data_IF_931584911378
#
_entry.id   IF_931584911378
#
_cell.length_a   1.000
_cell.length_b   1.000
_cell.length_c   1.000
_cell.angle_alpha   90.00
_cell.angle_beta   90.00
_cell.angle_gamma   90.00
#
_symmetry.space_group_name_H-M   'P 1'
#
loop_
_entity.id
_entity.type
_entity.pdbx_description
1 polymer ?
#
# COMPACT_ATOMS: atom_id res chain seq x y z
N UNK A 1 -26.12 -38.50 17.99
CA UNK A 1 -24.91 -38.09 16.68
C UNK A 1 -26.13 -37.57 15.69
N UNK A 2 -27.42 -37.55 15.71
CA UNK A 2 -27.80 -37.18 14.63
C UNK A 2 -28.70 -35.66 14.01
N UNK A 3 -28.41 -34.79 15.13
CA UNK A 3 -28.68 -33.05 14.99
C UNK A 3 -27.74 -32.93 14.48
N UNK A 4 -26.48 -32.97 15.33
CA UNK A 4 -25.29 -32.17 14.80
C UNK A 4 -24.81 -32.29 13.02
N UNK A 5 -25.37 -33.43 12.23
CA UNK A 5 -25.35 -33.90 11.28
C UNK A 5 -26.49 -33.14 10.64
N UNK A 6 -27.50 -32.89 10.76
CA UNK A 6 -28.59 -32.22 10.09
C UNK A 6 -28.90 -30.41 10.25
N UNK A 7 -27.99 -30.04 11.55
CA UNK A 7 -27.70 -28.72 11.11
C UNK A 7 -26.52 -28.67 10.12
N UNK A 8 -25.73 -29.42 9.92
CA UNK A 8 -24.34 -28.92 8.94
C UNK A 8 -25.37 -28.81 7.70
N UNK A 9 -26.23 -29.58 7.05
CA UNK A 9 -26.80 -29.52 5.58
C UNK A 9 -27.63 -28.26 5.70
N UNK A 10 -28.39 -27.52 7.21
CA UNK A 10 -28.36 -26.36 6.73
C UNK A 10 -28.09 -25.03 6.81
N UNK A 11 -26.57 -25.18 7.48
CA UNK A 11 -25.88 -24.22 7.01
C UNK A 11 -24.31 -24.06 6.34
N UNK A 12 -24.39 -25.26 5.39
CA UNK A 12 -23.64 -25.63 4.23
C UNK A 12 -23.69 -24.71 3.16
N UNK A 13 -24.61 -24.62 2.82
CA UNK A 13 -24.74 -22.60 2.00
C UNK A 13 -23.52 -21.98 2.40
N UNK A 14 -24.26 -21.44 3.62
CA UNK A 14 -23.44 -20.24 4.49
C UNK A 14 -22.43 -20.28 4.53
N UNK A 15 -21.82 -21.58 5.06
CA UNK A 15 -20.14 -21.83 5.19
C UNK A 15 -19.47 -21.50 3.99
N UNK A 16 -20.15 -22.07 2.58
CA UNK A 16 -19.70 -21.91 1.15
C UNK A 16 -19.61 -20.92 1.10
N UNK A 17 -20.96 -19.94 0.55
CA UNK A 17 -20.43 -18.77 0.86
C UNK A 17 -19.49 -18.20 1.44
N UNK A 18 -19.38 -17.97 2.68
CA UNK A 18 -18.24 -17.64 4.01
C UNK A 18 -17.33 -17.24 3.21
N UNK A 19 -16.74 -18.64 2.54
CA UNK A 19 -15.52 -18.57 2.19
C UNK A 19 -15.22 -18.47 0.43
N UNK A 20 -16.07 -18.52 -0.48
CA UNK A 20 -16.29 -18.41 -1.85
C UNK A 20 -15.98 -17.05 -2.08
N UNK A 21 -16.94 -16.23 -1.28
CA UNK A 21 -17.12 -14.83 -1.64
C UNK A 21 -15.46 -14.14 -1.48
N UNK A 22 -15.18 -14.21 -0.02
CA UNK A 22 -13.77 -13.81 -0.42
C UNK A 22 -12.30 -14.48 -1.11
N UNK A 23 -12.38 -15.49 -1.67
CA UNK A 23 -11.73 -16.20 -2.38
C UNK A 23 -12.06 -15.78 -3.51
N UNK A 24 -13.23 -15.17 -4.26
CA UNK A 24 -13.57 -14.63 -5.09
C UNK A 24 -13.29 -13.24 -5.51
N UNK A 25 -13.10 -12.60 -4.33
CA UNK A 25 -12.44 -11.47 -4.26
C UNK A 25 -11.05 -11.34 -4.42
N UNK A 26 -10.08 -12.08 -3.45
CA UNK A 26 -9.31 -12.24 -3.86
C UNK A 26 -8.67 -12.71 -4.96
N UNK A 27 -9.09 -13.75 -5.75
CA UNK A 27 -8.57 -14.02 -6.69
C UNK A 27 -8.88 -12.87 -8.04
N UNK A 28 -10.01 -11.87 -7.91
CA UNK A 28 -10.20 -10.71 -8.44
C UNK A 28 -8.90 -9.55 -8.47
N UNK A 29 -8.61 -9.73 -7.52
CA UNK A 29 -7.32 -8.73 -7.43
C UNK A 29 -6.13 -9.28 -8.03
N UNK A 30 -5.70 -10.87 -7.74
CA UNK A 30 -4.99 -11.64 -8.31
C UNK A 30 -4.49 -11.24 -10.53
N UNK A 31 -5.99 -11.57 -10.27
CA UNK A 31 -6.29 -11.60 -12.06
C UNK A 31 -6.28 -9.79 -12.57
N UNK A 32 -6.70 -8.81 -11.72
CA UNK A 32 -6.61 -7.51 -12.02
C UNK A 32 -5.40 -7.10 -12.22
N UNK A 33 -4.31 -7.44 -11.43
CA UNK A 33 -2.92 -7.55 -11.08
C UNK A 33 -2.07 -8.09 -12.32
N UNK A 34 -2.42 -9.29 -12.65
CA UNK A 34 -2.24 -9.77 -14.12
C UNK A 34 -1.71 -9.00 -15.05
N UNK A 35 -3.12 -8.74 -15.32
CA UNK A 35 -3.88 -7.88 -16.40
C UNK A 35 -2.95 -6.69 -16.44
N UNK A 36 -2.77 -5.91 -14.89
CA UNK A 36 -2.29 -4.88 -15.24
C UNK A 36 -0.42 -4.97 -15.47
N UNK A 37 0.08 -6.01 -14.98
CA UNK A 37 1.57 -6.61 -15.52
C UNK A 37 1.65 -6.34 -17.00
N UNK A 38 0.46 -7.16 -17.92
CA UNK A 38 0.40 -7.20 -18.70
C UNK A 38 0.47 -6.63 -19.70
N UNK A 39 -0.46 -5.44 -19.01
CA UNK A 39 -0.92 -4.16 -19.98
C UNK A 39 0.30 -2.77 -19.66
N UNK A 40 0.78 -2.90 -18.83
CA UNK A 40 1.87 -2.05 -18.43
C UNK A 40 3.26 -2.67 -17.81
N UNK A 41 3.51 -3.61 -18.58
CA UNK A 41 5.21 -3.81 -18.27
C UNK A 41 6.20 -3.38 -17.54
N UNK A 42 6.21 -2.27 -17.75
CA UNK A 42 6.91 -1.35 -16.81
C UNK A 42 6.30 -0.42 -15.83
N UNK A 43 7.09 0.26 -14.77
CA UNK A 43 6.58 1.44 -14.36
C UNK A 43 6.55 2.50 -14.79
N UNK A 44 5.23 3.05 -14.56
CA UNK A 44 4.93 4.74 -14.85
C UNK A 44 5.34 5.65 -14.24
N UNK A 45 5.71 5.44 -13.01
CA UNK A 45 5.70 6.33 -12.26
C UNK A 45 6.35 5.83 -10.61
N UNK A 46 7.04 6.55 -9.69
CA UNK A 46 7.95 6.25 -8.80
C UNK A 46 6.46 6.95 -7.19
N UNK A 47 6.47 6.05 -6.24
CA UNK A 47 5.39 6.12 -5.10
C UNK A 47 6.40 6.15 -3.93
N UNK A 48 7.05 6.97 -3.48
CA UNK A 48 7.88 7.17 -2.16
C UNK A 48 6.64 7.28 -0.65
N UNK A 49 7.11 6.08 0.21
CA UNK A 49 5.68 5.92 0.92
C UNK A 49 6.85 7.24 2.22
N UNK A 50 6.35 7.88 3.20
CA UNK A 50 6.38 8.83 4.12
C UNK A 50 6.72 8.27 5.60
N UNK A 51 7.76 9.08 5.97
CA UNK A 51 8.33 8.25 7.06
C UNK A 51 9.96 8.70 6.77
N UNK A 52 10.95 8.13 7.30
CA UNK A 52 12.21 8.80 7.72
C UNK A 52 12.52 9.81 6.44
N UNK A 53 13.99 10.80 6.44
CA UNK A 53 14.36 11.39 6.20
C UNK A 53 14.91 10.83 4.57
N UNK A 54 15.74 10.00 4.86
CA UNK A 54 17.01 9.24 4.01
C UNK A 54 15.55 9.29 3.17
N UNK A 55 14.40 8.81 2.86
CA UNK A 55 13.60 8.23 2.19
C UNK A 55 13.32 9.27 0.54
N UNK A 56 13.37 10.62 1.13
CA UNK A 56 13.29 11.65 0.09
C UNK A 56 15.11 11.69 -0.51
N UNK A 57 15.70 11.86 0.07
CA UNK A 57 17.21 11.68 -1.06
C UNK A 57 17.31 10.62 -1.64
N UNK A 58 16.90 9.11 -1.12
CA UNK A 58 16.98 7.92 -2.13
C UNK A 58 15.52 8.15 -3.15
N UNK A 59 14.49 9.02 -3.07
CA UNK A 59 13.55 9.13 -4.06
C UNK A 59 14.26 9.87 -5.32
N UNK A 60 14.65 11.13 -4.98
CA UNK A 60 15.59 12.00 -5.48
C UNK A 60 16.36 11.35 -6.84
N UNK A 61 17.13 10.72 -5.48
CA UNK A 61 18.42 9.89 -6.69
C UNK A 61 17.69 8.68 -7.72
N UNK A 62 17.02 8.39 -7.19
CA UNK A 62 16.14 6.69 -7.86
C UNK A 62 15.44 7.85 -9.50
N UNK A 63 14.64 8.90 -9.12
CA UNK A 63 14.20 9.86 -10.19
C UNK A 63 15.76 10.62 -11.32
N UNK A 64 16.67 10.20 -10.39
CA UNK A 64 17.82 11.17 -11.75
C UNK A 64 18.20 9.53 -12.61
N UNK A 65 18.47 8.20 -11.98
CA UNK A 65 18.42 7.03 -13.05
C UNK A 65 17.02 6.47 -13.71
N UNK A 66 15.98 7.42 -13.05
CA UNK A 66 14.44 7.39 -13.90
C UNK A 66 14.07 8.34 -14.62
N UNK A 67 14.75 9.06 -15.42
CA UNK A 67 14.51 10.25 -15.81
C UNK A 67 13.27 11.02 -16.59
N UNK A 68 12.42 9.87 -16.91
CA UNK A 68 11.12 9.62 -17.79
C UNK A 68 9.90 9.85 -16.97
N UNK A 69 9.90 9.48 -15.43
CA UNK A 69 9.18 9.07 -14.73
C UNK A 69 8.78 10.05 -13.29
N UNK A 70 7.00 10.19 -13.22
CA UNK A 70 7.00 11.13 -11.99
C UNK A 70 7.26 11.03 -10.95
N UNK A 71 7.15 11.51 -9.74
CA UNK A 71 6.98 11.21 -9.00
C UNK A 71 6.48 11.61 -7.82
N UNK A 72 6.17 10.40 -7.28
CA UNK A 72 5.07 10.96 -6.16
C UNK A 72 5.52 10.49 -4.66
N UNK A 73 5.45 11.14 -3.74
CA UNK A 73 5.84 11.38 -2.26
C UNK A 73 4.77 11.34 -1.58
N UNK A 74 3.77 10.34 -0.50
CA UNK A 74 2.68 10.75 0.11
C UNK A 74 3.47 10.48 1.63
N UNK A 75 2.61 11.39 2.70
CA UNK A 75 2.95 12.04 3.87
C UNK A 75 4.26 12.02 4.38
N UNK A 76 5.54 12.36 3.59
CA UNK A 76 6.87 12.58 4.03
C UNK A 76 7.33 13.88 4.44
N UNK A 77 8.19 14.68 3.80
CA UNK A 77 8.54 15.55 4.51
C UNK A 77 7.66 17.03 4.03
N UNK A 78 7.74 18.00 5.00
CA UNK A 78 6.89 19.20 4.30
C UNK A 78 7.58 19.93 2.62
N UNK A 79 6.65 20.16 1.96
CA UNK A 79 7.04 20.70 0.77
C UNK A 79 8.39 21.89 0.69
N UNK A 80 8.56 22.44 1.48
CA UNK A 80 9.32 23.25 2.03
C UNK A 80 11.14 22.74 2.00
N UNK A 81 10.61 21.21 2.86
CA UNK A 81 11.98 20.65 3.07
C UNK A 81 12.09 19.44 1.64
N UNK A 82 11.35 19.20 1.82
CA UNK A 82 11.43 17.99 0.18
C UNK A 82 11.59 18.84 -1.03
N UNK A 83 11.37 20.02 -1.43
CA UNK A 83 11.41 20.57 -3.10
C UNK A 83 12.76 20.91 -3.05
N UNK A 84 13.60 21.61 -2.03
CA UNK A 84 15.27 21.10 -2.13
C UNK A 84 15.82 20.39 -2.41
N UNK A 85 15.61 19.32 -1.67
CA UNK A 85 15.90 17.66 -2.14
C UNK A 85 16.09 17.41 -3.43
N UNK A 86 14.89 17.32 -3.92
CA UNK A 86 14.73 16.76 -5.23
C UNK A 86 14.96 18.11 -6.51
N UNK A 87 15.45 19.45 -6.35
CA UNK A 87 15.92 20.29 -6.56
C UNK A 87 17.24 19.98 -6.72
N UNK A 88 17.75 20.19 -6.11
CA UNK A 88 19.45 19.76 -5.77
C UNK A 88 19.93 18.73 -6.40
N UNK A 89 18.83 17.75 -6.68
CA UNK A 89 18.77 16.18 -7.50
C UNK A 89 18.62 16.81 -9.09
N UNK A 90 18.14 18.12 -9.63
CA UNK A 90 18.01 18.27 -11.12
C UNK A 90 16.58 17.66 -11.16
N UNK A 91 15.45 17.18 -10.17
CA UNK A 91 14.57 16.99 -10.81
C UNK A 91 13.80 18.10 -11.17
N UNK A 92 13.35 18.60 -11.95
CA UNK A 92 12.32 19.76 -12.26
C UNK A 92 10.89 19.44 -11.55
N UNK A 93 10.71 20.39 -10.82
CA UNK A 93 9.26 20.74 -10.12
C UNK A 93 8.27 20.15 -10.55
N UNK A 94 7.83 20.53 -11.93
CA UNK A 94 6.78 19.47 -12.38
C UNK A 94 6.49 18.10 -12.46
N UNK A 95 7.67 17.23 -12.30
CA UNK A 95 7.68 15.60 -12.17
C UNK A 95 7.60 15.49 -10.75
N UNK A 96 7.45 16.53 -9.82
CA UNK A 96 6.90 16.16 -7.91
C UNK A 96 6.22 16.49 -7.60
N UNK A 97 5.47 15.45 -7.56
CA UNK A 97 4.11 15.44 -6.78
C UNK A 97 3.95 15.00 -5.54
N UNK A 98 3.94 16.40 -4.54
CA UNK A 98 3.56 15.54 -3.05
C UNK A 98 2.20 15.28 -2.49
N UNK A 99 1.70 14.60 -1.86
CA UNK A 99 0.42 14.66 -1.42
C UNK A 99 0.72 14.11 0.29
N UNK A 100 -0.15 14.88 1.06
CA UNK A 100 0.07 14.81 2.30
C UNK A 100 -1.21 14.90 2.85
N UNK A 101 -2.42 13.58 2.23
CA UNK A 101 -3.52 13.22 2.86
C UNK A 101 -3.28 12.28 3.94
N UNK A 102 -2.27 11.55 3.40
CA UNK A 102 -2.30 10.31 4.10
C UNK A 102 -1.37 10.41 5.55
N UNK A 103 -1.86 9.68 6.26
CA UNK A 103 -2.02 9.93 7.48
C UNK A 103 -1.29 8.37 8.31
N UNK A 104 -1.07 7.00 7.33
CA UNK A 104 -0.83 5.64 8.12
C UNK A 104 -0.31 5.01 6.87
N UNK A 105 0.23 3.94 6.23
CA UNK A 105 0.52 2.78 5.45
C UNK A 105 -0.68 2.41 4.87
N UNK A 106 -2.23 2.78 5.30
CA UNK A 106 -3.53 2.17 4.22
C UNK A 106 -3.66 3.23 3.44
N UNK A 107 -3.50 4.21 4.15
CA UNK A 107 -4.06 5.99 3.40
C UNK A 107 -2.95 6.05 2.42
N UNK A 108 -1.48 5.94 2.87
CA UNK A 108 -0.45 6.39 2.05
C UNK A 108 -0.89 5.67 0.08
N UNK A 109 -1.76 4.68 0.19
CA UNK A 109 -1.95 4.15 -0.88
C UNK A 109 -3.56 4.33 -1.58
N UNK A 110 -4.69 4.70 -0.15
CA UNK A 110 -5.88 4.99 -1.10
C UNK A 110 -6.33 6.24 -1.34
N UNK A 111 -5.22 7.07 -0.64
CA UNK A 111 -5.52 8.26 -1.41
C UNK A 111 -4.33 8.51 -2.93
N UNK A 112 -3.77 7.54 -3.23
CA UNK A 112 -3.10 7.75 -4.74
C UNK A 112 -4.05 7.34 -5.56
N UNK A 113 -5.12 6.33 -5.56
CA UNK A 113 -6.22 5.58 -6.26
C UNK A 113 -6.51 6.35 -7.36
N UNK A 114 -6.86 7.61 -6.82
CA UNK A 114 -7.75 8.68 -8.00
C UNK A 114 -7.02 9.35 -8.82
N UNK A 115 -5.92 9.87 -8.49
CA UNK A 115 -4.80 10.37 -9.14
C UNK A 115 -4.33 9.51 -9.97
N UNK A 116 -4.02 8.32 -10.00
CA UNK A 116 -3.25 7.40 -10.22
C UNK A 116 -4.41 6.65 -11.78
N UNK A 117 -6.10 6.95 -11.72
CA UNK A 117 -6.70 6.38 -12.19
C UNK A 117 -6.94 7.40 -13.33
N UNK A 118 -6.77 8.86 -13.15
CA UNK A 118 -7.10 10.13 -13.60
C UNK A 118 -5.68 10.53 -14.59
N UNK A 119 -4.68 10.03 -14.23
CA UNK A 119 -3.85 9.78 -15.37
C UNK A 119 -2.96 8.45 -15.67
N UNK A 120 -3.99 7.48 -15.36
CA UNK A 120 -4.01 5.83 -16.35
C UNK A 120 -2.85 5.39 -16.13
N UNK A 121 -1.72 6.21 -14.78
CA UNK A 121 -0.90 5.11 -14.50
C UNK A 121 -1.77 3.76 -13.93
N UNK A 122 -0.84 2.65 -14.33
CA UNK A 122 -1.42 1.31 -14.42
C UNK A 122 -0.14 0.27 -13.63
N UNK A 123 0.89 0.90 -13.52
CA UNK A 123 1.98 0.42 -12.60
C UNK A 123 2.93 1.09 -11.80
N UNK A 124 3.25 1.01 -11.36
CA UNK A 124 4.29 2.11 -10.49
C UNK A 124 5.27 1.72 -9.28
N UNK A 125 6.50 1.73 -9.44
CA UNK A 125 7.67 1.77 -8.27
C UNK A 125 6.92 2.18 -6.87
N UNK A 126 7.12 1.25 -5.95
CA UNK A 126 6.60 1.79 -4.68
C UNK A 126 7.70 1.30 -3.77
N UNK A 127 8.08 2.48 -3.28
CA UNK A 127 9.47 2.68 -2.79
C UNK A 127 9.57 3.19 -1.03
N UNK A 128 10.01 2.35 -0.47
CA UNK A 128 9.86 2.62 1.60
C UNK A 128 11.26 1.91 2.21
N UNK A 129 11.78 1.58 3.16
CA UNK A 129 12.44 0.89 3.60
C UNK A 129 11.95 -0.77 3.64
N UNK A 130 13.04 -1.13 3.93
CA UNK A 130 13.30 -2.70 3.72
C UNK A 130 11.84 -3.15 5.37
N UNK A 131 12.35 -2.47 6.65
CA UNK A 131 11.47 -3.00 7.32
C UNK A 131 10.31 -3.30 7.17
N UNK A 132 9.70 -1.53 6.36
CA UNK A 132 8.41 -1.58 6.38
C UNK A 132 7.75 -2.47 5.11
N UNK A 133 8.73 -3.02 4.17
CA UNK A 133 8.17 -3.28 3.06
C UNK A 133 7.14 -4.34 2.86
N UNK A 134 7.24 -5.40 4.10
CA UNK A 134 6.14 -6.48 4.00
C UNK A 134 4.75 -5.82 4.20
N UNK A 135 4.62 -4.88 4.95
CA UNK A 135 3.40 -3.93 5.31
C UNK A 135 2.99 -3.61 3.80
N UNK A 136 3.66 -2.80 3.33
CA UNK A 136 3.37 -1.81 2.17
C UNK A 136 3.02 -2.61 1.14
N UNK A 137 3.92 -3.97 0.42
CA UNK A 137 3.18 -5.17 -0.71
C UNK A 137 2.23 -5.40 0.11
N UNK A 138 2.00 -6.10 1.25
CA UNK A 138 0.94 -6.74 1.65
C UNK A 138 -0.50 -5.36 1.03
N UNK A 139 -0.81 -4.26 1.84
CA UNK A 139 -1.41 -2.72 1.52
C UNK A 139 -1.89 -2.63 -0.24
N UNK A 140 -0.75 -2.83 -0.79
CA UNK A 140 -0.61 -2.40 -2.31
C UNK A 140 -1.15 -3.95 -2.60
N UNK A 141 -0.79 -5.03 -2.82
CA UNK A 141 -1.77 -6.17 -3.55
C UNK A 141 -3.30 -6.12 -3.25
N UNK A 142 -3.77 -5.50 -1.81
CA UNK A 142 -4.92 -5.11 -1.82
C UNK A 142 -5.20 -4.08 -2.69
N UNK A 143 -5.10 -2.91 -2.53
CA UNK A 143 -5.66 -1.60 -2.58
C UNK A 143 -5.36 -1.47 -3.77
N UNK A 144 -3.67 -1.08 -4.63
CA UNK A 144 -3.74 -1.39 -6.09
C UNK A 144 -4.03 -2.21 -6.75
N UNK A 145 -3.86 -4.04 -6.45
CA UNK A 145 -4.47 -5.15 -6.90
C UNK A 145 -6.12 -4.71 -7.37
N UNK A 146 -7.16 -4.15 -6.45
CA UNK A 146 -8.49 -4.33 -6.28
C UNK A 146 -8.65 -3.25 -7.73
N UNK A 147 -7.74 -2.12 -7.92
CA UNK A 147 -8.30 -1.21 -8.50
C UNK A 147 -7.37 -1.45 -10.11
N UNK A 148 -6.77 -2.67 -10.22
CA UNK A 148 -5.80 -2.81 -11.50
C UNK A 148 -4.56 -1.68 -11.71
N UNK A 149 -3.52 -1.55 -10.55
CA UNK A 149 -3.14 -0.97 -10.81
C UNK A 149 -1.84 -2.14 -10.33
N UNK A 150 -0.63 -2.50 -10.97
CA UNK A 150 0.32 -3.17 -10.66
C UNK A 150 1.84 -2.04 -10.02
N UNK A 151 2.60 -2.78 -9.10
CA UNK A 151 3.12 -2.36 -8.40
C UNK A 151 4.97 -3.23 -8.45
N UNK A 152 6.39 -2.64 -8.62
CA UNK A 152 7.47 -2.96 -8.21
C UNK A 152 8.16 -2.58 -7.28
N UNK A 153 8.08 -3.18 -5.85
CA UNK A 153 8.44 -3.06 -4.65
C UNK A 153 10.02 -2.41 -5.15
N UNK A 154 10.17 -1.10 -4.51
CA UNK A 154 11.90 -1.04 -4.19
C UNK A 154 12.29 -1.04 -2.57
N UNK A 155 13.09 -1.67 -1.81
CA UNK A 155 13.12 -1.40 -0.68
C UNK A 155 15.04 -0.96 -0.13
N UNK A 156 14.38 0.62 0.36
CA UNK A 156 15.48 1.17 0.65
C UNK A 156 16.43 -0.28 1.72
N UNK A 157 17.58 -0.43 1.89
CA UNK A 157 17.81 -1.07 3.27
C UNK A 157 18.08 -0.23 3.93
N UNK A 158 17.97 -0.78 5.40
CA UNK A 158 18.47 -0.31 6.70
C UNK A 158 18.96 -1.28 7.79
N UNK A 159 19.56 -1.07 8.94
CA UNK A 159 19.48 -1.72 9.83
C UNK A 159 18.50 -2.37 10.78
N UNK A 160 17.19 -2.21 10.47
CA UNK A 160 16.36 -2.00 11.70
C UNK A 160 15.66 -3.18 11.47
N UNK A 161 14.76 -3.85 12.46
CA UNK A 161 14.35 -5.15 12.11
C UNK A 161 13.24 -5.11 11.50
N UNK A 162 12.62 -5.72 10.72
CA UNK A 162 11.62 -6.22 10.08
C UNK A 162 10.24 -6.20 11.33
N UNK A 163 9.20 -5.47 11.26
CA UNK A 163 8.25 -4.91 11.61
C UNK A 163 7.32 -6.23 12.44
N UNK A 164 6.47 -6.18 13.15
CA UNK A 164 5.91 -7.02 13.15
C UNK A 164 4.99 -7.80 12.04
N UNK A 165 4.56 -8.79 12.06
CA UNK A 165 3.62 -9.33 11.33
C UNK A 165 2.04 -8.80 11.69
N UNK A 166 1.78 -8.71 12.35
CA UNK A 166 0.39 -7.99 13.27
C UNK A 166 -0.06 -6.84 12.31
N UNK A 167 0.80 -6.18 12.50
CA UNK A 167 0.80 -4.59 11.51
C UNK A 167 0.32 -4.49 10.56
N UNK A 168 0.55 -5.93 9.49
CA UNK A 168 0.40 -6.13 8.12
C UNK A 168 -0.90 -7.07 8.26
N UNK A 169 -1.25 -7.44 8.98
CA UNK A 169 -2.43 -7.92 9.15
C UNK A 169 -3.78 -7.11 9.58
N UNK A 170 -3.50 -6.07 10.55
CA UNK A 170 -4.44 -5.00 10.69
C UNK A 170 -4.66 -4.61 9.91
N UNK A 171 -3.74 -3.71 9.05
CA UNK A 171 -3.58 -2.97 7.96
C UNK A 171 -4.38 -3.80 6.82
N UNK A 172 -4.02 -4.71 6.18
CA UNK A 172 -4.69 -5.36 5.45
C UNK A 172 -6.32 -5.81 5.72
N UNK A 173 -7.11 -5.79 6.57
CA UNK A 173 -8.30 -5.99 7.14
C UNK A 173 -8.91 -4.19 7.26
N UNK A 174 -7.91 -3.22 7.39
CA UNK A 174 -8.47 -2.08 7.17
C UNK A 174 -8.50 -1.92 5.87
N UNK A 175 -7.62 -2.64 4.86
CA UNK A 175 -7.63 -2.54 3.14
C UNK A 175 -8.81 -3.07 2.69
N UNK A 176 -9.41 -4.10 3.34
CA UNK A 176 -10.23 -5.01 3.16
C UNK A 176 -11.34 -3.82 2.94
N UNK A 177 -12.00 -3.51 4.18
CA UNK A 177 -12.83 -2.03 4.60
C UNK A 177 -12.65 -1.15 3.52
N UNK A 178 -12.04 -0.61 2.99
CA UNK A 178 -11.60 -0.19 1.94
C UNK A 178 -11.82 -0.42 0.94
N UNK A 179 -11.72 -1.45 0.68
CA UNK A 179 -12.73 -1.94 -0.85
C UNK A 179 -13.83 -1.84 -0.77
N UNK A 180 -14.24 -2.17 0.20
CA UNK A 180 -15.75 -3.01 0.34
C UNK A 180 -16.38 -1.36 0.20
N UNK A 181 -16.07 -0.66 1.09
CA UNK A 181 -16.95 0.76 1.52
C UNK A 181 -16.45 2.02 1.40
N UNK A 182 -14.94 1.90 1.04
CA UNK A 182 -14.64 3.21 0.80
C UNK A 182 -14.10 3.53 2.07
N UNK A 183 -14.37 3.70 3.02
CA UNK A 183 -13.89 4.09 4.34
C UNK A 183 -12.43 3.56 4.22
N UNK A 184 -11.46 3.78 5.20
CA UNK A 184 -9.90 3.76 5.35
C UNK A 184 -10.15 3.32 6.81
N UNK A 185 -10.83 3.61 7.47
CA UNK A 185 -10.53 3.38 9.06
C UNK A 185 -9.34 4.36 9.46
N UNK A 186 -8.70 5.22 9.47
CA UNK A 186 -7.88 6.04 9.80
C UNK A 186 -7.75 6.63 10.96
N UNK A 187 -9.52 6.71 11.56
CA UNK A 187 -10.00 7.21 12.61
C UNK A 187 -9.77 5.67 13.65
N UNK A 188 -9.60 4.73 13.17
CA UNK A 188 -9.88 3.52 14.03
C UNK A 188 -7.89 2.97 14.62
N UNK A 189 -7.00 3.86 14.20
CA UNK A 189 -6.04 3.89 14.24
C UNK A 189 -5.48 4.64 15.29
N UNK A 190 -5.90 5.50 15.66
CA UNK A 190 -5.91 6.07 16.99
C UNK A 190 -5.92 5.62 18.57
N UNK A 191 -6.94 4.22 18.19
CA UNK A 191 -7.46 3.08 19.37
C UNK A 191 -5.88 2.16 19.31
N UNK A 192 -5.45 2.04 18.50
CA UNK A 192 -4.29 1.27 18.58
C UNK A 192 -2.93 1.80 18.54
N UNK A 193 -3.03 2.56 19.36
CA UNK A 193 -1.36 2.98 19.32
C UNK A 193 -0.19 2.34 19.43
N UNK A 194 0.42 2.68 18.30
CA UNK A 194 1.08 2.18 17.87
C UNK A 194 2.61 1.64 19.14
N UNK A 195 2.53 2.44 19.83
CA UNK A 195 3.38 2.29 20.73
C UNK A 195 2.70 1.06 22.34
N UNK A 196 1.79 0.58 22.28
CA UNK A 196 1.26 -0.04 23.32
C UNK A 196 1.51 -1.59 22.45
N UNK A 197 1.35 -2.06 21.35
CA UNK A 197 2.10 -3.19 20.55
C UNK A 197 3.38 -3.25 20.21
N UNK A 198 4.06 -2.45 20.07
CA UNK A 198 5.76 -2.86 20.54
C UNK A 198 6.11 -2.67 21.72
N UNK A 199 5.63 -2.19 22.78
CA UNK A 199 5.77 -2.60 24.26
C UNK A 199 5.26 -4.30 24.59
N UNK A 200 4.33 -4.19 24.02
CA UNK A 200 4.18 -5.77 24.57
C UNK A 200 4.95 -6.82 23.94
N UNK A 201 5.54 -7.94 24.78
CA UNK A 201 6.26 -9.17 24.82
C UNK A 201 4.94 -10.09 25.22
N UNK A 202 3.88 -10.26 23.57
CA UNK A 202 2.97 -10.80 23.62
C UNK A 202 3.26 -11.87 22.39
N UNK A 203 3.93 -12.77 22.76
CA UNK A 203 4.37 -14.13 22.42
C UNK A 203 5.88 -13.78 21.63
#
# INVERSE_FOLDING_TARGET
>A
MSTLHRNFKRYRLLYLLSMALPALLLSSIFVRLAVAYYQAPRPQATLTLGGSPLRAKFAAQFAQQHASLDVWVSSGRPAEEARPIFRAAGIPASRVHLNYEAVDTVTNFTSMVDDFHRLQIRHVYVITSDYHMRRAKAIATLVFGSQGIAFTPVAIPTEQPSEHWLFALLDSGRALLWILTGYTGASLNAYFSYDQLSDSNFF
#
